data_IF_476721088626
#
_entry.id   IF_476721088626
#
_cell.length_a   1.000
_cell.length_b   1.000
_cell.length_c   1.000
_cell.angle_alpha   90.00
_cell.angle_beta   90.00
_cell.angle_gamma   90.00
#
_symmetry.space_group_name_H-M   'P 1'
#
loop_
_entity.id
_entity.type
_entity.pdbx_description
1 polymer ?
#
# COMPACT_ATOMS: atom_id res chain seq x y z
N UNK A 1 12.09 -6.59 -21.47
CA UNK A 1 10.63 -5.56 -21.46
C UNK A 1 10.48 -5.12 -20.12
N UNK A 2 10.31 -3.57 -20.76
CA UNK A 2 10.06 -2.88 -19.39
C UNK A 2 8.43 -2.88 -19.54
N UNK A 3 8.21 -3.54 -17.88
CA UNK A 3 6.65 -3.66 -17.51
C UNK A 3 6.08 -2.37 -16.96
N UNK A 4 4.97 -2.26 -16.90
CA UNK A 4 4.75 -0.93 -16.76
C UNK A 4 3.28 -0.94 -15.85
N UNK A 5 2.73 -0.25 -14.75
CA UNK A 5 1.44 -0.57 -14.54
C UNK A 5 0.43 0.96 -14.87
N UNK A 6 -0.92 0.59 -14.63
CA UNK A 6 -2.06 1.76 -15.25
C UNK A 6 -1.50 2.70 -13.65
N UNK A 7 -2.22 3.86 -13.49
CA UNK A 7 -1.97 5.00 -12.47
C UNK A 7 -2.90 4.41 -11.55
N UNK A 8 -3.89 4.04 -12.31
CA UNK A 8 -5.23 4.02 -11.11
C UNK A 8 -4.87 3.36 -9.91
N UNK A 9 -4.11 2.03 -9.95
CA UNK A 9 -4.08 1.84 -8.51
C UNK A 9 -3.17 2.74 -7.59
N UNK A 10 -2.40 3.92 -8.18
CA UNK A 10 -1.26 4.42 -7.51
C UNK A 10 -2.43 5.32 -6.96
N UNK A 11 -3.57 5.75 -7.95
CA UNK A 11 -4.28 6.86 -7.34
C UNK A 11 -5.53 6.40 -6.37
N UNK A 12 -5.76 4.80 -5.73
CA UNK A 12 -6.96 4.62 -5.30
C UNK A 12 -5.91 5.03 -4.27
N UNK A 13 -4.52 4.25 -3.98
CA UNK A 13 -3.56 4.69 -2.52
C UNK A 13 -3.60 5.66 -2.23
N UNK A 14 -3.57 6.54 -3.02
CA UNK A 14 -3.67 8.16 -2.85
C UNK A 14 -4.26 9.00 -2.26
N UNK A 15 -5.90 8.57 -2.84
CA UNK A 15 -7.22 9.07 -2.06
C UNK A 15 -7.15 8.77 -0.80
N UNK A 16 -6.87 7.03 -0.57
CA UNK A 16 -6.43 6.54 0.59
C UNK A 16 -5.79 7.47 1.73
N UNK A 17 -4.70 7.88 1.57
CA UNK A 17 -3.85 8.31 2.74
C UNK A 17 -4.48 9.45 2.42
N UNK A 18 -4.89 9.91 1.88
CA UNK A 18 -5.73 11.80 1.57
C UNK A 18 -6.54 11.56 3.28
N UNK A 19 -7.73 10.39 3.02
CA UNK A 19 -8.52 10.40 3.86
C UNK A 19 -7.71 10.04 5.36
N UNK A 20 -6.50 8.97 5.49
CA UNK A 20 -6.08 9.50 6.15
C UNK A 20 -5.47 10.83 7.15
N UNK A 21 -5.39 11.47 6.04
CA UNK A 21 -4.55 13.15 6.37
C UNK A 21 -3.21 13.02 6.13
N UNK A 22 -2.30 11.94 5.38
CA UNK A 22 -1.09 11.89 4.75
C UNK A 22 -0.54 12.85 3.99
N UNK A 23 0.78 13.40 3.74
CA UNK A 23 0.95 14.08 2.89
C UNK A 23 1.75 13.74 1.53
N UNK A 24 0.63 12.99 0.69
CA UNK A 24 0.43 12.25 -0.90
C UNK A 24 1.53 13.21 -1.65
N UNK A 25 1.80 14.61 -1.34
CA UNK A 25 2.62 15.65 -2.14
C UNK A 25 3.68 14.88 -2.15
N UNK A 26 4.65 14.32 -0.62
CA UNK A 26 5.57 14.22 -0.08
C UNK A 26 6.38 12.58 -0.88
N UNK A 27 5.16 12.16 -0.52
CA UNK A 27 5.33 10.87 -0.74
C UNK A 27 5.63 10.59 -2.71
N UNK A 28 4.83 10.97 -3.34
CA UNK A 28 5.50 11.39 -4.47
C UNK A 28 6.28 11.90 -4.71
N UNK A 29 6.86 13.02 -4.28
CA UNK A 29 8.49 13.77 -4.28
C UNK A 29 9.56 12.45 -4.34
N UNK A 30 9.18 11.67 -3.22
CA UNK A 30 9.86 10.92 -2.84
C UNK A 30 10.39 9.42 -3.45
N UNK A 31 9.45 8.88 -4.60
CA UNK A 31 9.64 8.30 -5.18
C UNK A 31 9.30 9.05 -6.24
N UNK A 32 9.65 10.31 -6.99
CA UNK A 32 10.14 10.79 -8.10
C UNK A 32 9.03 10.45 -9.05
N UNK A 33 7.52 10.13 -8.36
CA UNK A 33 6.21 9.95 -9.09
C UNK A 33 5.96 11.78 -9.63
N UNK A 34 5.67 11.88 -11.08
CA UNK A 34 4.91 13.37 -10.97
C UNK A 34 3.28 13.01 -11.08
N UNK A 35 2.73 13.55 -10.00
CA UNK A 35 1.37 14.16 -10.01
C UNK A 35 1.02 13.86 -11.47
N UNK A 36 0.84 14.64 -12.51
CA UNK A 36 0.27 14.65 -13.69
C UNK A 36 0.29 13.34 -14.01
N UNK A 37 1.61 12.39 -14.13
CA UNK A 37 0.73 10.89 -14.57
C UNK A 37 0.18 10.21 -14.06
N UNK A 38 0.12 10.88 -12.64
CA UNK A 38 -0.83 9.52 -11.96
C UNK A 38 -2.11 10.00 -11.85
N UNK A 39 -1.98 11.14 -12.05
CA UNK A 39 -3.58 11.82 -12.59
C UNK A 39 -4.37 11.31 -13.92
N UNK A 40 -3.44 11.00 -14.67
CA UNK A 40 -3.97 10.66 -15.98
C UNK A 40 -4.16 9.44 -15.87
N UNK A 41 -5.30 9.45 -16.59
CA UNK A 41 -6.40 7.55 -16.85
C UNK A 41 -5.49 6.49 -17.28
N UNK A 42 -5.17 6.89 -18.55
CA UNK A 42 -3.30 5.88 -19.19
C UNK A 42 -2.26 6.43 -18.73
N UNK A 43 -2.08 6.99 -17.80
CA UNK A 43 -0.93 7.19 -17.21
C UNK A 43 -0.07 5.63 -16.66
N UNK A 44 1.42 5.61 -17.23
CA UNK A 44 2.04 4.32 -16.74
C UNK A 44 3.12 4.91 -15.98
N UNK A 45 2.93 3.75 -15.07
CA UNK A 45 3.95 3.83 -14.38
C UNK A 45 4.90 2.55 -13.46
N UNK A 46 6.12 2.79 -13.41
CA UNK A 46 7.17 2.01 -12.99
C UNK A 46 6.64 0.90 -11.51
N UNK A 47 6.65 -0.41 -11.67
CA UNK A 47 6.09 -1.41 -10.46
C UNK A 47 6.60 -0.97 -9.65
N UNK A 48 8.09 -0.81 -9.35
CA UNK A 48 8.58 -0.50 -8.49
C UNK A 48 8.32 0.31 -7.40
N UNK A 49 8.26 1.60 -8.43
CA UNK A 49 8.02 2.99 -7.40
C UNK A 49 6.19 2.65 -7.15
N UNK A 50 4.95 1.83 -7.66
CA UNK A 50 3.89 1.83 -7.23
C UNK A 50 3.78 0.79 -5.47
N UNK A 51 5.08 -0.02 -5.76
CA UNK A 51 5.43 -1.05 -4.40
C UNK A 51 6.09 -0.15 -3.37
N UNK A 52 7.04 0.64 -3.68
CA UNK A 52 7.41 1.64 -2.88
C UNK A 52 6.39 2.10 -2.13
N UNK A 53 6.11 3.35 -2.66
CA UNK A 53 4.83 3.90 -2.47
C UNK A 53 4.08 3.21 -1.44
N UNK A 54 3.49 2.09 -1.75
CA UNK A 54 2.50 1.38 -1.24
C UNK A 54 3.07 1.09 0.33
N UNK A 55 4.40 0.42 0.30
CA UNK A 55 4.93 0.21 1.21
C UNK A 55 5.06 1.63 2.42
N UNK A 56 5.32 2.48 1.63
CA UNK A 56 6.00 3.84 2.55
C UNK A 56 4.28 3.75 3.27
N UNK A 57 3.30 3.94 1.96
CA UNK A 57 1.87 4.06 3.22
C UNK A 57 0.98 3.08 3.87
N UNK A 58 1.72 2.26 3.83
CA UNK A 58 1.48 1.03 4.85
C UNK A 58 2.23 1.08 6.01
N UNK A 59 3.35 2.05 6.03
CA UNK A 59 4.12 2.15 6.86
C UNK A 59 3.87 3.52 7.74
N UNK A 60 3.52 4.35 7.04
CA UNK A 60 2.75 5.57 7.71
C UNK A 60 1.56 5.40 7.97
N UNK A 61 0.74 4.89 7.95
CA UNK A 61 -0.98 4.51 8.56
C UNK A 61 -0.26 4.00 9.54
N UNK A 62 0.38 3.52 9.84
CA UNK A 62 0.32 2.77 11.28
C UNK A 62 -1.24 1.48 11.63
N UNK A 63 -2.17 1.04 10.34
CA UNK A 63 -3.16 0.75 10.06
C UNK A 63 -2.69 -0.67 9.86
N UNK A 64 -3.16 -1.84 10.64
CA UNK A 64 -2.91 -3.48 10.25
C UNK A 64 -3.82 -3.86 8.79
N UNK A 65 -5.05 -2.76 8.75
CA UNK A 65 -6.47 -3.25 8.07
C UNK A 65 -5.99 -2.20 6.86
N UNK A 66 -5.44 -1.35 6.41
CA UNK A 66 -4.70 -0.13 5.37
C UNK A 66 -5.07 -1.18 3.97
N UNK A 67 -4.92 -2.03 3.81
CA UNK A 67 -5.26 -2.55 2.19
C UNK A 67 -6.87 -2.51 2.20
N UNK A 68 -7.66 -2.73 3.69
CA UNK A 68 -9.20 -2.85 3.19
C UNK A 68 -9.74 -1.36 2.84
N UNK A 69 -8.67 -0.26 3.87
CA UNK A 69 -9.19 0.99 3.96
C UNK A 69 -9.23 1.22 2.10
N UNK A 70 -8.16 0.94 1.69
CA UNK A 70 -7.95 1.41 0.63
C UNK A 70 -8.95 0.82 -0.94
N UNK A 71 -9.26 -0.63 -0.62
CA UNK A 71 -10.00 -1.36 -1.47
C UNK A 71 -11.51 -0.69 -1.48
N UNK A 72 -11.89 -0.23 0.27
CA UNK A 72 -13.46 0.94 0.42
C UNK A 72 -12.79 2.10 0.10
N UNK A 73 -12.20 3.09 -0.61
CA UNK A 73 -11.72 3.77 -1.20
C UNK A 73 -12.12 3.82 -2.63
N UNK A 74 -11.55 3.05 -3.19
CA UNK A 74 -12.06 2.59 -4.72
C UNK A 74 -13.65 3.28 -5.00
N UNK A 75 -13.15 4.10 -6.15
CA UNK A 75 -14.59 4.36 -6.69
C UNK A 75 -15.35 3.67 -7.59
N UNK A 76 -16.53 3.61 -7.79
CA UNK A 76 -17.35 2.79 -8.68
C UNK A 76 -16.94 3.43 -10.62
N UNK A 77 -16.34 3.02 -11.23
CA UNK A 77 -15.69 2.98 -12.83
C UNK A 77 -14.43 2.99 -12.50
N UNK A 78 -13.50 3.08 -11.38
CA UNK A 78 -12.00 3.73 -11.29
C UNK A 78 -11.63 2.52 -12.39
N UNK A 79 -11.97 1.19 -12.33
CA UNK A 79 -11.27 -0.10 -12.99
C UNK A 79 -12.04 -0.34 -14.75
N UNK A 80 -12.80 0.81 -15.23
CA UNK A 80 -13.63 1.11 -16.43
C UNK A 80 -14.12 -0.72 -17.02
N UNK A 81 -13.78 -0.86 -17.98
CA UNK A 81 -13.67 -2.30 -18.63
C UNK A 81 -13.98 -3.59 -17.73
N UNK A 82 -12.80 -3.60 -17.13
CA UNK A 82 -13.08 -4.48 -16.11
C UNK A 82 -14.28 -4.72 -14.92
N UNK A 83 -13.96 -3.99 -14.18
CA UNK A 83 -15.50 -3.10 -13.31
C UNK A 83 -16.92 -4.14 -13.79
N UNK A 84 -16.94 -3.41 -15.18
CA UNK A 84 -18.10 -3.87 -16.37
C UNK A 84 -18.10 -4.90 -16.76
N UNK A 85 -17.21 -5.61 -16.52
CA UNK A 85 -17.26 -7.48 -17.10
C UNK A 85 -17.39 -7.88 -15.90
N UNK A 86 -16.90 -7.34 -14.54
CA UNK A 86 -17.65 -8.45 -13.19
C UNK A 86 -18.54 -8.13 -13.24
N UNK A 87 -19.70 -6.80 -13.43
CA UNK A 87 -20.59 -6.35 -12.81
C UNK A 87 -21.79 -6.99 -13.64
N UNK A 88 -21.35 -7.27 -15.07
CA UNK A 88 -22.28 -8.13 -16.06
C UNK A 88 -21.83 -9.36 -16.13
N UNK A 89 -21.15 -10.35 -15.00
CA UNK A 89 -20.98 -11.77 -14.78
C UNK A 89 -22.03 -12.49 -13.71
N UNK A 90 -22.94 -13.57 -14.27
CA UNK A 90 -23.81 -13.91 -14.05
C UNK A 90 -23.90 -14.27 -12.59
N UNK A 91 -22.79 -15.02 -12.12
CA UNK A 91 -22.43 -15.15 -10.83
C UNK A 91 -20.50 -14.92 -10.49
N UNK A 92 -20.67 -14.81 -9.84
CA UNK A 92 -19.24 -14.22 -8.84
C UNK A 92 -18.96 -15.36 -8.79
N UNK A 93 -18.92 -16.56 -8.82
CA UNK A 93 -18.91 -18.11 -8.60
C UNK A 93 -18.11 -18.43 -9.94
N UNK A 94 -18.69 -17.68 -11.38
CA UNK A 94 -18.54 -18.75 -12.30
C UNK A 94 -16.77 -18.14 -12.84
N UNK A 95 -16.14 -17.22 -12.43
CA UNK A 95 -14.57 -17.23 -12.95
C UNK A 95 -13.78 -18.44 -12.07
N UNK A 96 -13.92 -18.40 -10.69
CA UNK A 96 -13.05 -18.76 -9.78
C UNK A 96 -13.09 -20.44 -10.22
N UNK A 97 -13.80 -21.31 -11.34
CA UNK A 97 -13.82 -22.68 -11.01
C UNK A 97 -12.82 -22.81 -12.51
N UNK A 98 -12.42 -21.97 -13.08
CA UNK A 98 -10.56 -21.85 -13.93
C UNK A 98 -9.74 -21.61 -12.60
N UNK A 99 -9.27 -22.74 -12.59
CA UNK A 99 -7.83 -23.08 -12.29
C UNK A 99 -6.77 -21.91 -12.07
N UNK A 100 -6.60 -20.56 -10.88
CA UNK A 100 -5.85 -20.22 -10.96
C UNK A 100 -4.78 -21.01 -10.33
N UNK A 101 -3.73 -20.82 -11.69
CA UNK A 101 -2.59 -21.67 -11.35
C UNK A 101 -1.86 -20.85 -9.94
N UNK A 102 -1.69 -21.34 -8.73
CA UNK A 102 -1.27 -20.78 -7.37
C UNK A 102 0.42 -20.67 -8.19
N UNK A 103 0.31 -19.11 -8.30
CA UNK A 103 1.24 -18.37 -8.31
C UNK A 103 1.96 -18.55 -6.65
N UNK A 104 2.79 -19.27 -6.20
CA UNK A 104 2.99 -19.29 -5.20
C UNK A 104 4.12 -18.05 -5.00
N UNK A 105 3.64 -17.29 -3.83
CA UNK A 105 4.81 -16.16 -3.02
C UNK A 105 4.18 -14.86 -3.99
N UNK A 106 3.46 -14.04 -3.04
CA UNK A 106 3.21 -12.81 -3.21
C UNK A 106 2.83 -12.70 -1.73
N UNK A 107 3.40 -13.14 -0.56
CA UNK A 107 3.49 -12.20 0.78
C UNK A 107 3.07 -10.83 0.38
N UNK A 108 2.33 -10.40 0.16
CA UNK A 108 1.70 -8.87 1.15
C UNK A 108 1.81 -8.90 2.35
N UNK A 109 2.36 -9.29 3.30
CA UNK A 109 2.83 -8.86 4.70
C UNK A 109 3.25 -8.33 5.00
N UNK A 110 2.32 -7.33 5.48
CA UNK A 110 2.82 -6.35 5.87
C UNK A 110 3.25 -7.00 7.26
N UNK A 111 4.99 -6.64 7.33
CA UNK A 111 5.37 -7.26 8.36
C UNK A 111 5.53 -6.59 9.51
N UNK A 112 4.85 -6.07 10.01
CA UNK A 112 4.70 -5.55 11.64
C UNK A 112 5.86 -6.52 12.16
N UNK A 113 7.63 -6.13 12.35
CA UNK A 113 8.42 -6.24 13.01
C UNK A 113 8.13 -5.69 14.09
N UNK A 114 7.15 -5.80 15.23
CA UNK A 114 7.44 -5.50 16.51
C UNK A 114 8.78 -6.12 17.05
N UNK A 115 9.75 -5.19 16.79
CA UNK A 115 10.86 -5.08 17.78
C UNK A 115 10.58 -4.79 18.97
N UNK A 116 10.75 -5.94 19.92
CA UNK A 116 10.87 -6.21 21.56
C UNK A 116 12.36 -6.10 21.57
N UNK A 117 12.45 -4.87 21.86
CA UNK A 117 13.87 -4.14 22.52
C UNK A 117 13.31 -4.39 23.82
N UNK A 118 14.13 -5.63 24.38
CA UNK A 118 14.65 -5.94 25.84
C UNK A 118 14.69 -4.87 26.63
N UNK A 119 14.57 -4.88 27.95
CA UNK A 119 14.59 -4.52 28.76
C UNK A 119 16.39 -4.61 29.58
N UNK A 120 17.38 -3.83 29.82
CA UNK A 120 18.42 -3.47 30.45
C UNK A 120 18.57 -3.06 31.61
N UNK A 121 18.10 -3.86 32.71
CA UNK A 121 18.24 -3.50 33.84
C UNK A 121 19.76 -2.99 33.91
N UNK A 122 20.53 -2.06 34.18
CA UNK A 122 21.59 -1.91 35.02
C UNK A 122 21.63 -0.70 36.13
N UNK A 123 21.51 -1.78 37.04
CA UNK A 123 21.81 -1.43 38.76
C UNK A 123 23.05 -0.46 38.44
N UNK A 124 23.25 0.57 39.12
CA UNK A 124 24.31 0.94 39.25
C UNK A 124 24.57 1.95 40.01
N UNK A 125 24.47 1.50 41.98
CA UNK A 125 24.32 2.25 43.09
C UNK A 125 25.91 2.43 43.10
N UNK A 126 26.39 3.75 43.64
CA UNK A 126 27.60 4.16 44.83
C UNK A 126 27.46 5.64 45.21
N UNK A 127 27.16 5.69 46.24
CA UNK A 127 27.29 6.44 47.02
C UNK A 127 28.44 6.93 47.70
N UNK A 128 28.71 8.27 47.75
CA UNK A 128 29.91 8.94 48.93
C UNK A 128 29.76 10.59 48.75
N UNK A 129 29.21 11.00 49.25
CA UNK A 129 29.82 11.64 50.61
C UNK A 129 30.75 12.77 51.01
N UNK A 130 30.80 13.90 51.23
CA UNK A 130 31.48 14.67 51.79
C UNK A 130 32.90 15.84 51.32
N UNK A 131 32.31 16.75 51.49
CA UNK A 131 33.23 17.52 51.83
C UNK A 131 32.38 19.11 51.89
#
# INVERSE_FOLDING_TARGET
MSHSVLSVGCRVVLAACEQLGLNTTEMLCTHGLARAVVEDPDGRLPPEAVRALWDEACRKSGDAHFALRVAESIPAGAYRVLEYVIASAPTVVGPSSSRCPRTSSSRLACSSRSGSAASAAGSGNTSAAMA
#
